data_IF_711999277485
#
_entry.id   IF_711999277485
#
_cell.length_a   1.000
_cell.length_b   1.000
_cell.length_c   1.000
_cell.angle_alpha   90.00
_cell.angle_beta   90.00
_cell.angle_gamma   90.00
#
_symmetry.space_group_name_H-M   'P 1'
#
loop_
_entity.id
_entity.type
_entity.pdbx_description
1 polymer ?
#
# COMPACT_ATOMS: atom_id res chain seq x y z
N UNK A 1 33.93 -92.14 73.28
CA UNK A 1 32.80 -90.98 72.78
C UNK A 1 32.98 -89.88 71.75
N UNK A 2 32.63 -90.87 70.23
CA UNK A 2 31.24 -90.11 70.03
C UNK A 2 31.08 -89.09 69.34
N UNK A 3 31.19 -88.77 68.20
CA UNK A 3 30.36 -88.12 67.01
C UNK A 3 29.62 -86.99 66.69
N UNK A 4 30.31 -86.46 65.57
CA UNK A 4 29.74 -86.16 64.85
C UNK A 4 28.65 -85.50 64.34
N UNK A 5 28.59 -84.00 63.40
CA UNK A 5 27.35 -83.79 62.33
C UNK A 5 26.46 -83.30 62.93
N UNK A 6 25.77 -82.32 62.52
CA UNK A 6 25.88 -82.05 60.92
C UNK A 6 24.71 -80.54 61.30
N UNK A 7 24.79 -79.70 60.13
CA UNK A 7 23.78 -78.42 59.80
C UNK A 7 22.23 -78.83 59.98
N UNK A 8 21.11 -78.01 60.16
CA UNK A 8 20.06 -77.75 59.85
C UNK A 8 19.78 -76.16 60.03
N UNK A 9 19.79 -75.50 58.44
CA UNK A 9 18.78 -74.15 58.44
C UNK A 9 17.67 -74.63 58.75
N UNK A 10 17.01 -73.72 59.48
CA UNK A 10 15.44 -73.30 59.38
C UNK A 10 15.81 -71.61 60.13
N UNK A 11 15.55 -70.99 58.84
CA UNK A 11 14.45 -69.78 59.12
C UNK A 11 13.37 -69.87 60.21
N UNK A 12 13.60 -68.69 61.36
CA UNK A 12 12.54 -68.51 62.01
C UNK A 12 11.40 -67.23 61.26
N UNK A 13 10.35 -67.58 61.03
CA UNK A 13 9.66 -66.50 60.43
C UNK A 13 8.85 -65.42 60.70
N UNK A 14 10.05 -64.76 61.50
CA UNK A 14 10.29 -63.49 61.71
C UNK A 14 10.47 -62.08 60.92
N UNK A 15 11.15 -62.77 59.93
CA UNK A 15 11.97 -61.65 58.43
C UNK A 15 10.69 -60.76 57.96
N UNK A 16 9.71 -61.18 57.66
CA UNK A 16 8.35 -60.61 57.06
C UNK A 16 8.06 -58.99 57.32
N UNK A 17 8.54 -58.32 58.90
CA UNK A 17 7.95 -57.56 59.33
C UNK A 17 8.62 -56.56 59.81
N UNK A 18 10.26 -57.01 59.31
CA UNK A 18 11.22 -55.79 59.15
C UNK A 18 11.09 -54.87 58.30
N UNK A 19 10.63 -55.22 57.31
CA UNK A 19 10.52 -54.44 55.91
C UNK A 19 9.36 -53.28 55.91
N UNK A 20 8.52 -53.80 57.22
CA UNK A 20 7.45 -52.59 57.01
C UNK A 20 8.27 -51.36 58.20
N UNK A 21 8.62 -51.69 59.09
CA UNK A 21 9.65 -50.92 60.00
C UNK A 21 10.88 -49.98 59.38
N UNK A 22 11.15 -50.95 58.01
CA UNK A 22 12.28 -49.81 57.69
C UNK A 22 11.58 -49.26 57.13
N UNK A 23 10.36 -48.79 56.75
CA UNK A 23 9.70 -48.01 55.35
C UNK A 23 9.23 -46.58 56.15
N UNK A 24 8.82 -46.94 57.47
CA UNK A 24 8.53 -45.47 58.16
C UNK A 24 9.59 -44.58 59.10
N UNK A 25 10.88 -44.96 59.01
CA UNK A 25 12.22 -44.52 59.31
C UNK A 25 12.77 -44.13 58.43
N UNK A 26 13.01 -44.44 57.36
CA UNK A 26 13.87 -44.07 56.46
C UNK A 26 13.44 -42.73 55.39
N UNK A 27 12.60 -42.22 55.25
CA UNK A 27 11.41 -41.32 54.63
C UNK A 27 11.84 -39.83 55.60
N UNK A 28 12.79 -39.41 56.74
CA UNK A 28 12.76 -38.44 57.74
C UNK A 28 14.43 -37.75 56.76
N UNK A 29 14.65 -38.16 56.26
CA UNK A 29 16.56 -36.95 55.90
C UNK A 29 17.20 -37.02 54.38
N UNK A 30 16.10 -37.70 53.58
CA UNK A 30 16.12 -36.96 51.80
C UNK A 30 15.79 -35.46 52.16
N UNK A 31 13.86 -36.05 52.57
CA UNK A 31 13.42 -34.56 52.23
C UNK A 31 13.99 -33.15 52.73
N UNK A 32 14.76 -33.29 53.62
CA UNK A 32 15.50 -32.29 54.57
C UNK A 32 17.12 -31.91 53.48
N UNK A 33 16.99 -32.14 52.82
CA UNK A 33 18.60 -31.68 51.80
C UNK A 33 17.87 -31.53 50.02
N UNK A 34 17.16 -32.39 49.80
CA UNK A 34 16.68 -32.15 48.85
C UNK A 34 15.75 -30.83 48.47
N UNK A 35 15.00 -30.82 49.46
CA UNK A 35 13.67 -29.54 49.23
C UNK A 35 14.92 -28.13 49.32
N UNK A 36 16.18 -27.90 50.15
CA UNK A 36 16.99 -27.10 49.86
C UNK A 36 18.06 -26.70 48.45
N UNK A 37 18.44 -27.59 48.33
CA UNK A 37 18.99 -27.67 46.39
C UNK A 37 18.04 -27.97 45.68
N UNK A 38 16.99 -28.20 45.69
CA UNK A 38 15.65 -27.89 44.82
C UNK A 38 15.48 -26.36 44.64
N UNK A 39 15.34 -26.04 45.99
CA UNK A 39 15.23 -24.29 46.19
C UNK A 39 16.54 -23.71 45.48
N UNK A 40 17.79 -24.01 45.86
CA UNK A 40 18.79 -23.35 45.28
C UNK A 40 19.11 -23.41 44.01
N UNK A 41 18.64 -24.68 43.44
CA UNK A 41 18.30 -25.04 42.30
C UNK A 41 17.40 -24.02 41.38
N UNK A 42 16.22 -24.12 41.75
CA UNK A 42 15.01 -23.33 41.28
C UNK A 42 15.27 -22.03 41.58
N UNK A 43 15.98 -21.82 42.46
CA UNK A 43 16.02 -19.96 43.23
C UNK A 43 17.42 -19.70 42.13
N UNK A 44 18.37 -20.25 41.67
CA UNK A 44 19.39 -20.15 40.31
C UNK A 44 18.86 -20.18 38.83
N UNK A 45 18.24 -21.40 38.79
CA UNK A 45 17.63 -21.47 37.59
C UNK A 45 16.56 -20.42 37.39
N UNK A 46 15.67 -19.85 38.46
CA UNK A 46 14.50 -18.89 38.47
C UNK A 46 15.26 -17.41 38.37
N UNK A 47 16.34 -17.07 39.05
CA UNK A 47 17.24 -15.85 38.87
C UNK A 47 18.09 -16.07 37.60
N UNK A 48 18.28 -17.36 36.98
CA UNK A 48 18.73 -17.27 35.44
C UNK A 48 18.16 -16.96 34.46
N UNK A 49 16.77 -17.27 34.53
CA UNK A 49 15.56 -16.96 33.55
C UNK A 49 14.90 -16.20 33.72
N UNK A 50 14.79 -15.29 35.13
CA UNK A 50 14.24 -14.14 35.67
C UNK A 50 15.55 -13.04 34.98
N UNK A 51 16.71 -13.30 35.14
CA UNK A 51 18.05 -12.43 35.26
C UNK A 51 18.10 -13.01 33.39
N UNK A 52 18.00 -14.11 32.44
CA UNK A 52 17.56 -13.85 31.11
C UNK A 52 16.30 -13.49 30.77
N UNK A 53 15.40 -13.09 31.44
CA UNK A 53 14.17 -12.70 30.95
C UNK A 53 14.62 -10.99 31.29
N UNK A 54 15.18 -10.89 32.51
CA UNK A 54 15.73 -9.46 32.23
C UNK A 54 16.51 -8.59 31.39
N UNK A 55 17.70 -9.93 31.47
CA UNK A 55 18.60 -9.75 30.18
C UNK A 55 17.96 -9.45 29.02
N UNK A 56 16.99 -10.56 28.53
CA UNK A 56 15.70 -10.26 27.48
C UNK A 56 15.32 -9.28 27.33
N UNK A 57 14.74 -9.22 28.63
CA UNK A 57 13.71 -7.93 28.27
C UNK A 57 14.13 -6.21 28.99
N UNK A 58 15.71 -6.34 29.41
CA UNK A 58 16.40 -5.30 29.38
C UNK A 58 17.27 -5.00 27.91
N UNK A 59 17.96 -5.91 27.01
CA UNK A 59 17.99 -6.05 25.91
C UNK A 59 17.16 -6.10 25.24
N UNK A 60 16.24 -6.36 24.89
CA UNK A 60 14.90 -6.41 24.14
C UNK A 60 14.19 -4.96 24.36
N UNK A 61 14.33 -4.28 25.96
CA UNK A 61 14.17 -2.94 26.17
C UNK A 61 15.34 -1.83 25.79
N UNK A 62 16.72 -2.70 25.76
CA UNK A 62 17.55 -1.61 24.74
C UNK A 62 17.63 -1.76 23.28
N UNK A 63 17.55 -3.05 23.23
CA UNK A 63 17.03 -3.23 20.96
C UNK A 63 15.79 -2.35 20.83
N UNK A 64 15.11 -2.50 21.62
CA UNK A 64 13.43 -1.17 21.54
C UNK A 64 14.04 0.25 21.47
N UNK A 65 14.84 0.89 22.47
CA UNK A 65 15.34 2.04 22.76
C UNK A 65 15.90 2.31 21.52
N UNK A 66 17.34 1.88 21.36
CA UNK A 66 18.20 1.48 19.93
C UNK A 66 17.17 1.28 18.82
N UNK A 67 16.16 0.72 18.20
CA UNK A 67 15.01 1.02 17.50
C UNK A 67 14.37 2.25 17.60
N UNK A 68 14.19 2.80 18.77
CA UNK A 68 13.65 4.20 18.05
C UNK A 68 14.05 5.25 18.92
N UNK A 69 15.28 5.10 18.88
CA UNK A 69 16.41 6.40 18.56
C UNK A 69 16.74 5.96 17.50
N UNK A 70 16.99 4.88 16.67
CA UNK A 70 17.14 4.61 15.15
C UNK A 70 15.76 5.25 14.22
N UNK A 71 14.98 4.99 14.38
CA UNK A 71 13.28 5.47 14.22
C UNK A 71 13.06 7.01 13.94
N UNK A 72 13.68 8.02 15.33
CA UNK A 72 13.71 9.04 15.61
C UNK A 72 14.69 9.76 14.28
N UNK A 73 15.96 9.17 14.22
CA UNK A 73 17.02 9.55 13.10
C UNK A 73 16.52 9.59 11.29
N UNK A 74 16.14 8.60 11.36
CA UNK A 74 15.57 8.52 10.27
C UNK A 74 13.88 9.22 9.82
N UNK A 75 13.37 9.59 10.91
CA UNK A 75 12.21 10.59 10.79
C UNK A 75 13.04 11.88 10.44
N UNK A 76 14.39 12.47 11.52
CA UNK A 76 14.40 12.92 11.39
C UNK A 76 15.27 13.81 10.19
N UNK A 77 15.75 12.74 9.40
CA UNK A 77 16.55 13.10 8.13
C UNK A 77 15.38 12.69 6.79
N UNK A 78 14.13 12.32 7.08
CA UNK A 78 13.13 12.38 6.13
C UNK A 78 12.19 13.93 6.17
N UNK A 79 12.33 14.60 7.94
CA UNK A 79 11.83 15.74 7.75
C UNK A 79 12.84 16.53 6.94
N UNK A 80 13.81 16.34 7.04
CA UNK A 80 15.09 17.66 6.43
C UNK A 80 14.70 17.61 4.37
N UNK A 81 14.61 16.05 4.19
CA UNK A 81 14.27 16.00 2.95
C UNK A 81 12.96 16.21 2.35
N UNK A 82 11.82 16.22 3.29
CA UNK A 82 10.97 16.54 2.79
C UNK A 82 10.91 18.31 3.00
N UNK A 83 11.22 18.94 3.64
CA UNK A 83 11.40 20.48 3.17
C UNK A 83 12.39 21.18 2.38
N UNK A 84 13.22 20.37 2.12
CA UNK A 84 13.82 20.47 0.54
C UNK A 84 12.94 20.09 -0.31
N UNK A 85 12.30 19.27 -0.59
CA UNK A 85 11.21 18.72 -1.64
C UNK A 85 10.12 20.09 -1.30
N UNK A 86 9.76 20.74 -0.57
CA UNK A 86 9.36 21.65 -0.81
C UNK A 86 9.90 23.06 -1.07
N UNK A 87 11.08 23.21 -0.92
CA UNK A 87 11.83 24.22 -1.49
C UNK A 87 11.27 23.97 -2.83
N UNK A 88 11.71 22.82 -3.75
CA UNK A 88 11.88 22.49 -5.10
C UNK A 88 10.93 22.49 -5.77
N UNK A 89 9.26 22.09 -4.56
CA UNK A 89 8.13 22.82 -5.15
C UNK A 89 7.95 24.33 -5.42
N UNK A 90 8.49 25.16 -4.24
CA UNK A 90 8.39 26.63 -4.16
C UNK A 90 8.98 26.95 -5.20
N UNK A 91 10.27 26.66 -5.68
CA UNK A 91 11.17 27.36 -6.96
C UNK A 91 11.07 26.84 -8.32
N UNK A 92 9.81 25.31 -8.70
CA UNK A 92 9.43 25.12 -9.57
C UNK A 92 10.68 24.34 -10.24
N UNK A 93 11.19 23.63 -9.47
CA UNK A 93 12.19 22.57 -10.14
C UNK A 93 11.95 21.51 -9.84
N UNK A 94 10.91 20.71 -11.07
CA UNK A 94 10.47 19.74 -11.19
C UNK A 94 10.91 18.67 -11.64
N UNK A 95 12.28 18.40 -11.90
CA UNK A 95 12.99 17.25 -12.03
C UNK A 95 14.00 16.81 -10.75
N UNK A 96 14.03 17.95 -10.22
CA UNK A 96 14.92 17.75 -8.58
C UNK A 96 14.01 17.35 -7.69
N UNK A 97 12.73 17.77 -7.44
CA UNK A 97 11.41 17.38 -7.14
C UNK A 97 10.89 15.82 -7.00
N UNK A 98 11.09 15.45 -8.41
CA UNK A 98 10.62 14.04 -8.86
C UNK A 98 12.07 13.17 -8.35
N UNK A 99 12.71 13.62 -8.72
CA UNK A 99 13.98 12.79 -8.06
C UNK A 99 14.14 12.45 -6.70
N UNK A 100 13.62 13.52 -5.93
CA UNK A 100 13.66 13.44 -4.65
C UNK A 100 12.56 12.47 -3.88
N UNK A 101 11.43 12.74 -4.52
CA UNK A 101 10.07 12.63 -4.11
C UNK A 101 10.08 10.77 -3.88
N UNK A 102 10.95 10.31 -5.12
CA UNK A 102 11.28 8.75 -5.37
C UNK A 102 12.01 8.18 -4.37
N UNK A 103 12.91 8.72 -3.86
CA UNK A 103 13.87 8.26 -2.49
C UNK A 103 12.94 8.81 -1.54
N UNK A 104 12.06 9.88 -1.32
CA UNK A 104 11.34 9.69 0.37
C UNK A 104 10.23 8.86 0.30
N UNK A 105 9.51 8.48 -0.66
CA UNK A 105 8.58 7.58 -0.31
C UNK A 105 8.71 6.33 0.17
N UNK A 106 9.85 5.13 -0.22
CA UNK A 106 9.85 4.12 0.20
C UNK A 106 10.55 4.60 1.80
N UNK A 107 11.37 5.71 2.19
CA UNK A 107 11.71 5.86 4.05
C UNK A 107 10.31 5.97 4.52
N UNK A 108 9.38 7.12 3.55
CA UNK A 108 7.84 6.94 4.76
C UNK A 108 7.28 5.47 4.63
N UNK A 109 7.60 4.47 3.78
CA UNK A 109 7.70 3.07 3.94
C UNK A 109 7.85 2.87 4.88
N UNK A 110 8.71 2.64 5.10
CA UNK A 110 9.65 2.14 5.87
C UNK A 110 9.56 2.72 7.32
N UNK A 111 9.70 4.19 7.53
CA UNK A 111 9.10 4.92 8.87
C UNK A 111 7.99 3.81 9.64
N UNK A 112 6.76 3.56 7.95
CA UNK A 112 5.34 3.42 8.57
C UNK A 112 5.92 1.96 9.50
N UNK A 113 6.07 1.35 8.41
CA UNK A 113 6.44 -0.39 9.18
C UNK A 113 6.45 -0.20 10.72
N UNK A 114 8.07 0.22 10.88
CA UNK A 114 9.23 0.30 12.08
C UNK A 114 7.98 0.91 13.18
N UNK A 115 7.36 2.30 12.77
CA UNK A 115 6.62 2.64 13.50
C UNK A 115 5.22 1.94 14.06
N UNK A 116 4.94 0.85 13.03
CA UNK A 116 3.74 0.07 13.39
C UNK A 116 4.23 -0.98 14.38
N UNK A 117 5.64 -1.67 14.06
CA UNK A 117 6.33 -2.88 14.94
C UNK A 117 6.31 -2.10 16.51
N UNK A 118 6.79 -1.13 16.39
CA UNK A 118 7.16 -0.64 17.79
C UNK A 118 5.90 0.22 18.71
N UNK A 119 4.58 -0.14 18.21
CA UNK A 119 3.57 0.50 18.33
C UNK A 119 3.06 0.33 19.98
N UNK A 120 3.39 -1.00 20.70
CA UNK A 120 3.63 -0.93 21.87
C UNK A 120 4.10 -0.43 22.80
N UNK A 121 5.62 0.15 22.35
CA UNK A 121 7.14 0.70 23.01
C UNK A 121 6.61 2.47 22.94
N UNK A 122 6.15 3.12 21.46
CA UNK A 122 6.13 4.46 21.16
C UNK A 122 4.82 5.13 22.48
N UNK A 123 4.24 5.93 22.56
CA UNK A 123 3.30 6.88 23.15
C UNK A 123 2.07 6.82 21.77
N UNK A 124 0.61 5.90 22.22
CA UNK A 124 0.06 5.96 21.18
C UNK A 124 -0.11 7.74 20.19
N UNK A 125 -0.03 8.54 21.46
CA UNK A 125 -0.03 10.39 20.51
C UNK A 125 1.16 10.01 19.72
N UNK A 126 2.35 9.83 19.75
CA UNK A 126 3.56 9.85 18.95
C UNK A 126 3.10 9.22 17.58
N UNK A 127 2.47 7.66 17.54
CA UNK A 127 2.55 6.62 16.76
C UNK A 127 1.17 7.41 15.67
N UNK A 128 0.21 8.06 16.30
CA UNK A 128 -0.72 8.75 15.46
C UNK A 128 -0.05 9.66 14.76
N UNK A 129 0.67 10.96 14.91
CA UNK A 129 1.28 11.60 14.68
C UNK A 129 2.24 11.12 13.59
N UNK A 130 2.55 10.38 13.66
CA UNK A 130 3.89 9.80 12.63
C UNK A 130 3.20 9.14 11.42
N UNK A 131 1.78 8.33 12.09
CA UNK A 131 1.04 7.97 10.72
C UNK A 131 0.41 9.05 9.80
N UNK A 132 -0.25 10.33 10.64
CA UNK A 132 -0.93 11.20 10.49
C UNK A 132 0.00 12.01 9.19
N UNK A 133 1.13 12.27 9.29
CA UNK A 133 2.18 13.11 9.10
C UNK A 133 2.88 12.23 7.54
N UNK A 134 2.98 10.68 7.86
CA UNK A 134 3.53 10.17 6.44
C UNK A 134 2.58 10.17 5.77
N UNK A 135 0.81 9.84 5.91
CA UNK A 135 -0.34 9.73 5.30
C UNK A 135 -0.65 11.42 4.38
N UNK A 136 -0.34 12.58 4.97
CA UNK A 136 -0.44 13.34 4.55
C UNK A 136 0.85 13.88 3.06
N UNK A 137 1.37 13.72 3.56
CA UNK A 137 3.35 13.80 2.77
C UNK A 137 2.98 12.95 1.42
N UNK A 138 2.62 11.76 2.08
CA UNK A 138 2.46 10.83 0.61
C UNK A 138 1.53 11.17 0.01
N UNK A 139 0.00 11.57 -0.08
CA UNK A 139 -0.61 11.86 -0.74
C UNK A 139 -0.36 13.61 -1.87
N UNK A 140 0.41 14.06 -0.85
CA UNK A 140 0.82 15.59 -1.40
C UNK A 140 1.63 15.46 -2.57
N UNK A 141 2.66 14.32 -2.29
CA UNK A 141 4.19 13.76 -3.01
C UNK A 141 3.10 13.36 -4.18
N UNK A 142 2.28 12.32 -4.34
CA UNK A 142 1.59 11.51 -5.41
C UNK A 142 0.45 12.46 -6.14
N UNK A 143 0.29 13.55 -5.44
CA UNK A 143 -0.61 14.22 -6.27
C UNK A 143 0.31 15.48 -7.08
N UNK A 144 1.69 15.76 -6.81
CA UNK A 144 2.57 16.68 -7.30
C UNK A 144 3.06 15.78 -8.45
N UNK A 145 3.75 14.59 -7.98
CA UNK A 145 4.10 13.76 -8.96
C UNK A 145 2.68 13.49 -10.42
N UNK A 146 1.85 12.99 -10.13
CA UNK A 146 1.06 12.95 -11.14
C UNK A 146 0.69 14.96 -11.95
N UNK A 147 0.82 15.80 -11.12
CA UNK A 147 0.49 16.92 -11.78
C UNK A 147 2.02 16.88 -12.72
N UNK A 148 2.63 16.96 -12.15
CA UNK A 148 4.03 16.84 -13.25
C UNK A 148 3.89 16.26 -14.14
N UNK A 149 3.48 15.09 -14.30
CA UNK A 149 3.24 14.09 -15.23
C UNK A 149 2.68 14.33 -16.40
N UNK A 150 1.42 14.84 -15.49
CA UNK A 150 0.26 15.26 -16.63
C UNK A 150 0.84 16.69 -17.07
N UNK A 151 1.43 17.62 -16.74
CA UNK A 151 2.01 18.41 -17.05
C UNK A 151 3.35 18.13 -18.30
N UNK A 152 3.59 17.20 -18.29
CA UNK A 152 4.86 16.24 -19.32
C UNK A 152 4.33 16.16 -20.14
N UNK A 153 3.18 14.53 -19.95
CA UNK A 153 2.21 14.48 -20.96
C UNK A 153 1.61 15.38 -21.70
N UNK A 154 1.12 16.59 -20.78
CA UNK A 154 0.32 17.61 -22.11
C UNK A 154 1.56 18.88 -22.75
N UNK A 155 2.56 18.38 -22.18
CA UNK A 155 3.55 19.18 -23.44
C UNK A 155 4.63 18.47 -24.02
N UNK A 156 4.27 16.77 -24.16
CA UNK A 156 4.53 16.20 -25.18
C UNK A 156 3.09 15.30 -26.09
N UNK A 157 2.11 16.01 -25.26
CA UNK A 157 1.39 15.56 -25.93
C UNK A 157 0.47 16.66 -26.82
N UNK A 158 1.28 18.41 -26.43
CA UNK A 158 1.07 19.00 -27.40
C UNK A 158 2.23 19.07 -28.20
N UNK A 159 1.39 18.67 -30.03
CA UNK A 159 2.42 18.91 -31.22
C UNK A 159 2.90 20.80 -30.95
N UNK A 160 3.98 20.64 -31.26
CA UNK A 160 4.37 22.30 -31.62
C UNK A 160 2.94 23.04 -32.19
N UNK A 161 2.48 23.83 -31.98
CA UNK A 161 1.55 24.49 -31.95
C UNK A 161 1.63 24.96 -33.67
N UNK A 162 2.73 25.18 -34.45
CA UNK A 162 2.92 25.14 -35.96
C UNK A 162 3.34 24.17 -36.49
N UNK A 163 3.06 22.85 -36.43
CA UNK A 163 3.17 21.70 -36.54
C UNK A 163 1.96 20.83 -37.30
N UNK A 164 0.39 21.11 -36.22
CA UNK A 164 -0.55 20.23 -36.81
C UNK A 164 -1.65 21.57 -37.35
N UNK A 165 -1.50 22.43 -37.31
CA UNK A 165 -2.16 23.65 -37.81
C UNK A 165 -1.38 23.67 -39.32
N UNK A 166 -0.38 23.45 -39.67
CA UNK A 166 0.63 23.62 -40.91
C UNK A 166 0.62 22.31 -41.79
N UNK A 167 1.09 21.28 -41.10
CA UNK A 167 0.84 19.66 -41.80
C UNK A 167 -0.32 19.25 -41.77
N UNK A 168 -1.64 19.68 -41.23
CA UNK A 168 -2.29 18.61 -40.94
C UNK A 168 -3.58 19.55 -40.69
N UNK A 169 -4.39 20.84 -41.39
CA UNK A 169 -5.25 21.94 -40.98
C UNK A 169 -6.53 21.24 -41.20
N UNK A 170 -6.68 20.07 -41.83
CA UNK A 170 -7.78 18.75 -41.83
C UNK A 170 -8.12 18.40 -40.56
N UNK A 171 -7.32 18.15 -39.56
CA UNK A 171 -7.41 17.37 -38.33
C UNK A 171 -7.48 18.38 -37.16
N UNK A 172 -7.21 19.95 -37.27
CA UNK A 172 -7.46 20.50 -36.14
C UNK A 172 -8.54 20.73 -36.03
N UNK A 173 -9.60 21.27 -36.28
CA UNK A 173 -11.22 20.75 -35.75
C UNK A 173 -11.81 19.28 -35.16
N UNK A 174 -11.20 18.27 -35.49
CA UNK A 174 -11.48 16.97 -34.68
C UNK A 174 -10.60 16.86 -33.77
N UNK A 175 -9.03 17.53 -33.18
CA UNK A 175 -8.48 16.95 -32.48
C UNK A 175 -8.40 18.04 -31.53
N UNK A 176 -9.22 19.35 -32.20
CA UNK A 176 -9.49 19.95 -30.59
C UNK A 176 -10.90 19.45 -30.01
N UNK A 177 -11.62 18.81 -30.55
CA UNK A 177 -12.99 18.11 -30.07
C UNK A 177 -12.58 17.13 -29.29
N UNK A 178 -11.44 16.55 -29.81
CA UNK A 178 -10.82 15.49 -28.65
C UNK A 178 -10.16 15.82 -27.46
N UNK A 179 -10.06 16.80 -27.31
CA UNK A 179 -9.30 17.29 -26.54
C UNK A 179 -10.19 18.01 -25.38
N UNK A 180 -11.37 18.90 -25.53
CA UNK A 180 -12.71 18.89 -25.58
C UNK A 180 -13.33 18.05 -24.28
N UNK A 181 -14.02 16.91 -25.01
CA UNK A 181 -14.49 15.63 -25.01
C UNK A 181 -13.67 15.24 -23.84
N UNK A 182 -12.22 15.19 -23.66
CA UNK A 182 -11.34 14.16 -22.91
C UNK A 182 -11.78 14.94 -21.91
N UNK A 183 -11.49 15.88 -21.42
CA UNK A 183 -11.62 16.90 -20.35
C UNK A 183 -13.08 16.66 -19.73
N UNK A 184 -13.83 16.73 -20.45
CA UNK A 184 -15.61 16.40 -20.23
C UNK A 184 -15.93 15.19 -19.51
N UNK A 185 -15.34 14.25 -20.34
CA UNK A 185 -15.39 12.90 -19.83
C UNK A 185 -14.32 12.60 -18.48
N UNK A 186 -13.39 13.45 -18.58
CA UNK A 186 -12.70 13.16 -16.86
C UNK A 186 -13.24 13.81 -16.26
N UNK A 187 -14.47 15.22 -16.13
CA UNK A 187 -14.74 15.63 -14.91
C UNK A 187 -15.58 14.86 -14.95
N UNK A 188 -16.73 14.26 -15.77
CA UNK A 188 -17.82 13.14 -15.43
C UNK A 188 -17.75 12.00 -14.61
N UNK A 189 -16.73 11.60 -14.88
CA UNK A 189 -15.98 10.44 -14.61
C UNK A 189 -15.78 10.44 -12.78
N UNK A 190 -15.22 11.70 -12.64
CA UNK A 190 -14.78 12.16 -11.05
C UNK A 190 -15.96 12.72 -10.15
N UNK A 191 -17.08 13.08 -11.10
CA UNK A 191 -18.44 13.67 -10.88
C UNK A 191 -19.00 12.23 -10.45
N UNK A 192 -19.34 11.38 -11.03
CA UNK A 192 -19.88 10.25 -11.25
C UNK A 192 -19.85 9.61 -9.60
N UNK A 193 -21.33 8.91 -9.31
CA UNK A 193 -20.53 8.10 -7.71
C UNK A 193 -20.72 6.66 -8.14
N UNK A 194 -20.08 6.65 -9.09
CA UNK A 194 -19.80 4.83 -9.46
C UNK A 194 -18.30 4.95 -8.41
N UNK A 195 -18.10 3.50 -8.67
CA UNK A 195 -16.74 2.94 -7.45
C UNK A 195 -16.40 2.47 -8.56
N UNK A 196 -16.04 2.50 -9.74
CA UNK A 196 -15.00 1.98 -10.42
C UNK A 196 -14.89 3.29 -11.28
N UNK A 197 -14.44 4.57 -10.31
CA UNK A 197 -13.71 5.63 -11.16
C UNK A 197 -12.46 5.74 -12.03
N UNK A 198 -11.60 4.78 -10.74
CA UNK A 198 -10.32 4.60 -11.42
C UNK A 198 -9.95 3.94 -12.28
N UNK A 199 -10.64 2.62 -12.43
CA UNK A 199 -10.64 1.26 -13.79
C UNK A 199 -11.04 2.43 -14.97
N UNK A 200 -12.54 3.20 -14.71
CA UNK A 200 -12.80 4.26 -15.96
C UNK A 200 -12.01 5.42 -16.40
N UNK A 201 -11.42 5.90 -15.56
CA UNK A 201 -10.23 6.78 -15.74
C UNK A 201 -8.79 5.94 -16.52
N UNK A 202 -8.28 4.98 -16.13
CA UNK A 202 -7.26 4.27 -16.61
C UNK A 202 -7.88 3.90 -17.93
N UNK A 203 -8.91 3.52 -18.13
CA UNK A 203 -9.15 2.64 -19.75
C UNK A 203 -9.11 4.18 -20.67
N UNK A 204 -9.68 4.94 -20.04
CA UNK A 204 -9.94 6.74 -21.00
C UNK A 204 -8.75 6.73 -21.22
N UNK A 205 -7.61 6.63 -19.97
CA UNK A 205 -6.50 7.14 -20.59
C UNK A 205 -5.18 6.31 -21.10
N UNK A 206 -5.56 5.03 -20.94
CA UNK A 206 -5.17 4.17 -22.37
C UNK A 206 -5.45 4.39 -23.47
N UNK A 207 -6.85 4.60 -23.57
CA UNK A 207 -7.33 5.38 -25.15
C UNK A 207 -6.89 6.27 -25.88
N UNK A 208 -6.45 7.47 -24.82
CA UNK A 208 -6.10 8.59 -25.29
C UNK A 208 -4.65 8.53 -25.42
N UNK A 209 -3.38 7.78 -25.02
CA UNK A 209 -2.15 6.96 -25.55
C UNK A 209 -2.21 6.84 -26.24
N UNK A 210 -3.24 5.84 -26.79
CA UNK A 210 -3.51 5.05 -28.17
C UNK A 210 -3.80 6.05 -29.16
N UNK A 211 -4.59 7.31 -28.83
CA UNK A 211 -4.90 8.17 -29.69
C UNK A 211 -3.91 8.70 -30.44
N UNK A 212 -2.79 9.38 -29.26
CA UNK A 212 -1.92 10.31 -29.42
C UNK A 212 -0.78 9.87 -30.02
N UNK A 213 -0.23 8.39 -30.14
CA UNK A 213 0.71 7.58 -30.85
C UNK A 213 -0.08 7.66 -32.55
N UNK A 214 -1.15 7.34 -32.33
CA UNK A 214 -1.57 7.98 -34.27
C UNK A 214 -1.19 9.10 -34.85
N UNK A 215 -1.92 10.06 -33.84
CA UNK A 215 -1.79 11.11 -34.30
C UNK A 215 0.13 12.06 -34.49
N UNK A 216 0.91 11.61 -33.64
CA UNK A 216 1.77 11.66 -33.43
C UNK A 216 2.79 11.01 -34.76
N UNK A 217 1.97 9.42 -35.09
CA UNK A 217 2.78 9.18 -36.17
C UNK A 217 2.06 9.81 -37.77
N UNK A 218 1.12 10.10 -37.64
CA UNK A 218 0.60 10.87 -38.59
C UNK A 218 1.19 12.21 -39.07
N UNK A 219 1.36 12.50 -38.06
CA UNK A 219 2.42 14.09 -38.16
C UNK A 219 3.59 13.87 -38.90
N UNK A 220 4.45 12.98 -38.04
CA UNK A 220 5.80 12.73 -38.62
C UNK A 220 5.50 11.88 -39.84
N UNK A 221 4.60 11.29 -40.50
CA UNK A 221 4.85 10.52 -41.46
C UNK A 221 4.09 12.02 -42.74
N UNK A 222 3.75 12.91 -42.64
CA UNK A 222 3.05 14.11 -43.19
C UNK A 222 3.83 14.99 -43.44
N UNK A 223 5.31 15.55 -42.56
CA UNK A 223 6.04 15.95 -42.43
C UNK A 223 7.57 15.80 -43.20
N UNK A 224 7.34 14.23 -44.12
CA UNK A 224 8.21 13.41 -44.69
C UNK A 224 7.87 12.31 -45.53
N UNK A 225 7.03 12.55 -46.15
CA UNK A 225 6.09 11.08 -46.90
C UNK A 225 7.13 10.07 -47.65
N UNK A 226 7.83 11.31 -48.45
CA UNK A 226 9.09 9.88 -49.14
C UNK A 226 9.67 9.03 -48.47
N UNK A 227 10.04 9.33 -46.93
CA UNK A 227 10.87 8.47 -45.94
C UNK A 227 10.38 7.49 -45.20
N UNK A 228 8.74 7.32 -45.74
CA UNK A 228 8.41 5.96 -45.75
C UNK A 228 7.13 5.33 -46.61
N UNK A 229 7.24 3.74 -46.19
CA UNK A 229 6.49 3.05 -47.47
C UNK A 229 5.21 3.33 -47.27
N UNK A 230 4.73 3.00 -48.05
CA UNK A 230 2.92 3.28 -48.07
C UNK A 230 2.17 4.60 -47.13
N UNK A 231 2.70 5.54 -47.42
CA UNK A 231 2.49 6.90 -46.85
C UNK A 231 1.32 7.12 -47.31
N UNK A 232 0.75 7.35 -48.17
CA UNK A 232 -0.77 7.84 -48.39
C UNK A 232 -1.67 6.84 -47.74
N UNK A 233 -1.95 5.95 -47.89
CA UNK A 233 -2.62 4.23 -47.42
C UNK A 233 -2.42 4.62 -45.80
N UNK A 234 -0.78 4.88 -44.87
CA UNK A 234 -1.17 5.22 -43.94
C UNK A 234 -1.53 6.40 -43.15
N UNK A 235 -1.76 7.22 -43.64
CA UNK A 235 -2.13 8.45 -43.55
C UNK A 235 -3.91 8.65 -43.43
N UNK A 236 -4.43 7.72 -44.96
CA UNK A 236 -5.86 7.84 -44.62
C UNK A 236 -6.18 7.11 -43.43
N UNK A 237 -5.54 5.86 -43.08
CA UNK A 237 -5.84 4.61 -41.93
C UNK A 237 -5.85 5.64 -40.59
N UNK A 238 -4.61 6.54 -40.62
CA UNK A 238 -4.69 6.81 -39.36
C UNK A 238 -5.76 8.64 -39.20
N UNK A 239 -5.83 8.79 -40.34
CA UNK A 239 -7.13 9.84 -40.54
C UNK A 239 -8.15 9.48 -40.19
N UNK A 240 -8.78 8.02 -40.85
CA UNK A 240 -10.26 7.40 -40.74
C UNK A 240 -10.11 6.88 -38.89
N UNK A 241 -9.14 6.78 -38.34
CA UNK A 241 -8.99 6.16 -36.85
C UNK A 241 -9.17 7.14 -36.14
N UNK A 242 -8.39 8.83 -35.87
CA UNK A 242 -8.85 9.77 -35.47
C UNK A 242 -10.32 10.02 -35.52
N UNK A 243 -10.51 10.64 -36.56
CA UNK A 243 -12.06 10.53 -36.97
C UNK A 243 -13.13 9.17 -36.37
N UNK A 244 -13.05 8.24 -36.43
CA UNK A 244 -13.61 7.43 -35.67
C UNK A 244 -13.31 7.62 -33.67
N UNK A 245 -12.48 7.58 -33.80
CA UNK A 245 -12.11 8.45 -32.22
C UNK A 245 -12.71 9.49 -31.73
N UNK A 246 -12.86 10.49 -32.42
CA UNK A 246 -13.72 11.77 -31.88
C UNK A 246 -15.03 10.99 -31.95
N UNK A 247 -15.61 10.20 -32.68
CA UNK A 247 -17.21 9.89 -32.44
C UNK A 247 -17.36 8.86 -31.31
N UNK A 248 -16.34 7.94 -31.24
CA UNK A 248 -16.18 6.89 -29.93
C UNK A 248 -16.13 7.89 -28.57
N UNK A 249 -15.51 9.02 -28.49
CA UNK A 249 -15.33 10.07 -27.14
C UNK A 249 -16.92 10.84 -27.37
N UNK A 250 -17.28 11.14 -28.31
CA UNK A 250 -18.98 11.87 -28.25
C UNK A 250 -19.75 10.78 -27.85
N UNK A 251 -19.69 9.65 -28.85
CA UNK A 251 -20.32 8.71 -27.08
C UNK A 251 -20.27 8.22 -26.41
N UNK A 252 -19.00 7.96 -25.82
CA UNK A 252 -18.61 7.93 -24.16
C UNK A 252 -19.09 9.22 -23.82
N UNK A 253 -19.22 10.30 -23.98
CA UNK A 253 -19.57 11.44 -22.78
C UNK A 253 -21.13 11.44 -23.12
N UNK A 254 -22.05 11.24 -24.27
CA UNK A 254 -23.07 10.52 -24.37
C UNK A 254 -24.02 9.57 -23.04
N UNK A 255 -22.90 8.55 -23.25
CA UNK A 255 -23.35 7.33 -22.25
C UNK A 255 -23.52 7.68 -20.97
N UNK A 256 -21.84 8.75 -20.23
CA UNK A 256 -21.71 8.94 -19.12
C UNK A 256 -23.09 10.21 -18.57
N UNK A 257 -23.10 11.24 -19.50
CA UNK A 257 -24.60 11.96 -19.41
C UNK A 257 -25.83 11.15 -18.96
N UNK A 258 -26.06 9.89 -19.71
CA UNK A 258 -27.13 9.27 -19.94
C UNK A 258 -27.32 8.67 -18.29
N UNK A 259 -25.98 8.14 -18.09
CA UNK A 259 -26.12 7.35 -16.86
C UNK A 259 -26.20 8.61 -15.69
N UNK A 260 -25.56 9.90 -15.60
CA UNK A 260 -26.34 10.69 -15.02
C UNK A 260 -27.88 10.78 -14.17
N UNK A 261 -28.42 10.98 -15.66
CA UNK A 261 -29.74 11.51 -15.78
C UNK A 261 -30.83 10.31 -15.22
N UNK A 262 -30.44 8.74 -15.12
CA UNK A 262 -31.14 7.63 -14.59
C UNK A 262 -32.29 8.35 -12.94
N UNK A 263 -31.43 9.12 -12.24
CA UNK A 263 -32.24 9.63 -11.12
C UNK A 263 -33.18 10.71 -11.37
N UNK A 264 -33.15 11.36 -12.31
CA UNK A 264 -34.16 11.96 -13.01
C UNK A 264 -35.20 11.45 -13.37
N UNK A 265 -34.98 10.62 -14.64
CA UNK A 265 -36.40 9.88 -14.76
C UNK A 265 -36.57 8.94 -13.95
N UNK A 266 -36.23 8.63 -13.12
CA UNK A 266 -36.62 7.90 -11.54
C UNK A 266 -38.11 9.19 -10.97
N UNK A 267 -36.80 10.00 -11.08
CA UNK A 267 -38.35 11.31 -10.34
C UNK A 267 -39.25 11.26 -11.04
N UNK A 268 -39.11 11.62 -12.01
CA UNK A 268 -40.13 11.70 -12.94
C UNK A 268 -41.67 10.78 -13.18
N UNK A 269 -40.74 9.96 -13.01
CA UNK A 269 -41.64 8.08 -12.94
C UNK A 269 -42.95 8.22 -11.75
N UNK A 270 -41.79 8.77 -10.00
CA UNK A 270 -42.59 8.86 -9.57
C UNK A 270 -43.60 10.15 -8.91
N UNK A 271 -43.33 10.91 -9.87
CA UNK A 271 -44.35 12.16 -10.15
C UNK A 271 -45.50 12.15 -10.94
N UNK A 272 -45.11 11.36 -11.61
CA UNK A 272 -46.33 10.48 -13.00
C UNK A 272 -47.41 9.81 -12.00
N UNK A 273 -46.60 9.04 -10.94
CA UNK A 273 -47.36 7.87 -10.47
C UNK A 273 -48.55 8.51 -9.43
N UNK A 274 -47.37 9.67 -8.63
CA UNK A 274 -48.60 10.36 -7.41
C UNK A 274 -49.66 10.95 -7.86
N UNK A 275 -49.25 11.78 -9.69
CA UNK A 275 -50.18 12.09 -10.14
C UNK A 275 -51.79 11.85 -10.52
N UNK A 276 -51.34 10.55 -10.52
CA UNK A 276 -52.40 9.37 -11.26
C UNK A 276 -53.19 8.64 -10.10
N UNK A 277 -52.31 8.58 -8.66
CA UNK A 277 -53.35 8.77 -7.67
C UNK A 277 -54.27 9.68 -7.36
N UNK A 278 -53.52 10.95 -7.64
CA UNK A 278 -54.37 11.76 -6.93
C UNK A 278 -55.43 12.55 -7.54
N UNK A 279 -55.74 12.03 -8.77
CA UNK A 279 -57.00 12.26 -9.89
C UNK A 279 -57.75 11.37 -10.06
N UNK A 280 -57.66 10.01 -9.00
CA UNK A 280 -58.52 8.64 -8.91
C UNK A 280 -59.59 9.09 -7.86
N UNK A 281 -59.75 9.62 -6.78
CA UNK A 281 -60.97 9.95 -5.96
C UNK A 281 -62.01 10.67 -6.70
#
# INVERSE_FOLDING_TARGET
MSRRKNYSNQQPEWFSWIWILAIIFGSGVVASYLIPIAILGGIGYGIYRYQRQKRVRIEAKQASIGRIEDLKAVIGQADRRIKELESYQEYGKKEDYQDLALQILPQLTYIKNVAKELRDEIPASVYQRIQTKITTVTEEIDKQLQKIEREKRQKEAQPKKTSLEELAPELVATVRNIQIDHEAILQKISQSESNNKEELTAIHQSQMEHYEDILQGYLKIKASPKDFYNAEERLAKAKAAIEQFDLDLDEALRQLNEADLRDFDISLRILDKEKQTDTGL
#
